data_IF_535158287474
#
_entry.id   IF_535158287474
#
_cell.length_a   1.000
_cell.length_b   1.000
_cell.length_c   1.000
_cell.angle_alpha   90.00
_cell.angle_beta   90.00
_cell.angle_gamma   90.00
#
_symmetry.space_group_name_H-M   'P 1'
#
loop_
_entity.id
_entity.type
_entity.pdbx_description
1 polymer ?
#
# COMPACT_ATOMS: atom_id res chain seq x y z
N UNK A 1 -5.45 22.52 -7.79
CA UNK A 1 -6.74 22.46 -7.79
C UNK A 1 -6.71 21.02 -6.79
N UNK A 2 -7.83 21.31 -5.76
CA UNK A 2 -8.08 20.33 -4.36
C UNK A 2 -9.49 19.38 -5.19
N UNK A 3 -9.07 18.16 -4.94
CA UNK A 3 -10.27 17.10 -5.28
C UNK A 3 -10.97 17.18 -3.54
N UNK A 4 -12.32 16.96 -3.55
CA UNK A 4 -13.57 16.88 -2.25
C UNK A 4 -13.42 15.38 -2.59
N UNK A 5 -13.33 15.02 -1.55
CA UNK A 5 -13.84 13.12 -0.89
C UNK A 5 -14.98 13.28 -0.23
N UNK A 6 -16.28 12.48 -0.87
CA UNK A 6 -16.87 12.06 0.63
C UNK A 6 -17.10 10.71 0.77
N UNK A 7 -16.71 10.95 2.29
CA UNK A 7 -16.80 9.75 3.72
C UNK A 7 -18.19 9.34 3.49
N UNK A 8 -18.01 7.84 4.34
CA UNK A 8 -18.88 7.40 5.24
C UNK A 8 -18.86 7.72 6.64
N UNK A 9 -19.91 7.60 7.55
CA UNK A 9 -20.09 8.31 8.90
C UNK A 9 -18.66 7.23 9.64
N UNK A 10 -18.45 5.99 9.40
CA UNK A 10 -17.74 5.30 10.06
C UNK A 10 -16.18 5.98 9.27
N UNK A 11 -15.92 6.19 8.02
CA UNK A 11 -14.25 6.57 7.48
C UNK A 11 -14.29 8.35 8.30
N UNK A 12 -15.67 8.90 8.32
CA UNK A 12 -15.12 10.43 8.98
C UNK A 12 -14.41 10.14 10.53
N UNK A 13 -15.50 9.75 11.08
CA UNK A 13 -15.23 9.26 12.60
C UNK A 13 -13.67 8.70 12.49
N UNK A 14 -13.19 7.65 12.04
CA UNK A 14 -11.80 7.11 11.62
C UNK A 14 -10.97 8.14 11.49
N UNK A 15 -11.20 8.69 10.14
CA UNK A 15 -9.97 10.03 10.16
C UNK A 15 -9.96 11.20 10.94
N UNK A 16 -10.84 11.20 11.72
CA UNK A 16 -11.55 12.48 12.62
C UNK A 16 -10.27 11.80 13.72
N UNK A 17 -10.39 10.84 14.53
CA UNK A 17 -9.46 10.16 15.21
C UNK A 17 -7.93 10.31 15.26
N UNK A 18 -7.43 9.65 14.04
CA UNK A 18 -6.08 9.89 13.29
C UNK A 18 -5.75 10.95 13.38
N UNK A 19 -6.48 12.15 12.62
CA UNK A 19 -5.74 13.44 13.01
C UNK A 19 -5.65 13.90 14.20
N UNK A 20 -6.61 13.90 15.17
CA UNK A 20 -6.20 14.06 16.60
C UNK A 20 -5.12 13.57 17.03
N UNK A 21 -4.73 11.94 17.01
CA UNK A 21 -4.01 11.13 17.44
C UNK A 21 -2.51 11.62 17.25
N UNK A 22 -2.57 12.27 16.01
CA UNK A 22 -1.24 12.65 14.95
C UNK A 22 -1.08 14.31 15.47
N UNK A 23 -2.04 14.73 15.34
CA UNK A 23 -2.07 16.57 15.78
C UNK A 23 -2.01 16.97 14.53
N UNK A 24 -2.68 16.72 13.28
CA UNK A 24 -2.78 17.26 12.02
C UNK A 24 -3.97 17.65 12.05
N UNK A 25 -4.26 18.15 10.61
CA UNK A 25 -5.55 18.37 9.85
C UNK A 25 -5.90 16.98 9.55
N UNK A 26 -7.56 16.56 9.38
CA UNK A 26 -7.97 15.70 8.47
C UNK A 26 -7.53 15.90 6.70
N UNK A 27 -7.03 16.69 6.34
CA UNK A 27 -6.63 16.51 4.95
C UNK A 27 -5.21 16.24 4.67
N UNK A 28 -4.77 16.68 6.20
CA UNK A 28 -3.10 16.11 5.83
C UNK A 28 -3.36 14.54 6.18
N UNK A 29 -3.67 14.15 7.14
CA UNK A 29 -3.90 12.84 7.43
C UNK A 29 -4.92 11.41 6.46
N UNK A 30 -5.64 12.39 5.94
CA UNK A 30 -5.86 11.85 4.70
C UNK A 30 -5.52 11.52 3.57
N UNK A 31 -4.40 12.78 3.14
CA UNK A 31 -3.21 12.37 2.24
C UNK A 31 -2.26 11.84 2.53
N UNK A 32 -2.17 11.62 3.89
CA UNK A 32 -1.07 10.53 4.29
C UNK A 32 -1.26 9.26 4.20
N UNK A 33 -2.32 8.96 4.77
CA UNK A 33 -2.96 7.70 4.89
C UNK A 33 -2.45 7.17 3.22
N UNK A 34 -3.39 7.99 2.24
CA UNK A 34 -3.25 7.38 0.83
C UNK A 34 -2.20 7.52 0.24
N UNK A 35 -1.03 7.84 0.64
CA UNK A 35 0.21 7.72 0.53
C UNK A 35 0.56 6.82 0.83
N UNK A 36 0.80 6.64 2.23
CA UNK A 36 0.91 5.29 2.75
C UNK A 36 0.59 3.84 2.35
N UNK A 37 -0.88 4.24 1.89
CA UNK A 37 -1.67 2.68 1.18
C UNK A 37 -0.80 2.55 -0.22
N UNK A 38 -0.98 3.71 -0.79
CA UNK A 38 -0.38 3.19 -2.05
C UNK A 38 1.11 3.00 -1.79
N UNK A 39 1.94 3.39 -1.48
CA UNK A 39 3.21 2.89 -0.88
C UNK A 39 3.88 1.40 -0.84
N UNK A 40 2.78 1.07 0.18
CA UNK A 40 2.24 -0.32 0.85
C UNK A 40 1.90 -1.59 -0.50
N UNK A 41 0.96 -0.84 -1.11
CA UNK A 41 0.68 -1.31 -2.42
C UNK A 41 1.64 -1.65 -3.38
N UNK A 42 1.98 -0.79 -3.74
CA UNK A 42 2.99 -0.53 -4.81
C UNK A 42 4.72 -1.30 -4.56
N UNK A 43 5.22 -1.36 -3.42
CA UNK A 43 6.04 -1.92 -2.73
C UNK A 43 5.76 -3.84 -2.75
N UNK A 44 4.17 -3.93 -1.92
CA UNK A 44 3.90 -5.24 -2.15
C UNK A 44 3.96 -5.79 -3.51
N UNK A 45 2.85 -4.75 -4.89
CA UNK A 45 3.03 -5.95 -5.88
C UNK A 45 4.65 -5.62 -6.70
N UNK A 46 5.65 -4.73 -6.02
CA UNK A 46 7.05 -4.91 -6.96
C UNK A 46 7.71 -5.93 -6.46
N UNK A 47 7.76 -6.60 -5.35
CA UNK A 47 8.13 -7.62 -3.96
C UNK A 47 7.77 -8.93 -4.93
N UNK A 48 6.08 -9.19 -5.05
CA UNK A 48 5.37 -9.97 -5.79
C UNK A 48 5.95 -10.18 -6.88
N UNK A 49 5.86 -9.43 -8.10
CA UNK A 49 6.62 -9.15 -9.04
C UNK A 49 8.05 -10.13 -9.41
N UNK A 50 8.92 -9.46 -8.16
CA UNK A 50 10.90 -9.90 -8.03
C UNK A 50 10.57 -11.43 -7.60
N UNK A 51 9.88 -11.52 -6.70
CA UNK A 51 9.46 -13.17 -6.22
C UNK A 51 8.65 -14.14 -7.07
N UNK A 52 7.72 -13.68 -7.95
CA UNK A 52 7.43 -14.43 -9.53
C UNK A 52 8.70 -14.83 -10.39
N UNK A 53 9.74 -13.38 -10.43
CA UNK A 53 10.55 -13.65 -11.51
C UNK A 53 11.99 -14.23 -11.11
N UNK A 54 11.89 -14.33 -9.65
CA UNK A 54 12.87 -15.23 -8.89
C UNK A 54 12.41 -16.89 -8.57
N UNK A 55 11.66 -16.80 -8.69
CA UNK A 55 10.73 -18.66 -8.48
C UNK A 55 10.91 -19.28 -9.88
N UNK A 56 10.74 -18.14 -10.97
CA UNK A 56 10.91 -19.05 -12.30
C UNK A 56 12.07 -19.02 -13.15
N UNK A 57 13.22 -18.29 -12.48
CA UNK A 57 14.57 -18.57 -12.71
C UNK A 57 14.86 -19.88 -11.36
N UNK A 58 14.68 -19.91 -10.64
CA UNK A 58 15.05 -21.26 -10.01
C UNK A 58 14.29 -22.62 -10.29
N UNK A 59 13.43 -22.30 -11.10
CA UNK A 59 12.59 -23.28 -11.66
C UNK A 59 13.58 -24.37 -12.75
N UNK A 60 14.44 -23.28 -13.51
CA UNK A 60 14.90 -23.82 -14.60
C UNK A 60 16.50 -24.45 -14.02
N UNK A 61 16.53 -23.88 -13.04
CA UNK A 61 18.01 -24.21 -12.13
C UNK A 61 17.58 -25.85 -11.50
N UNK A 62 16.60 -25.69 -11.10
CA UNK A 62 16.28 -27.23 -10.42
C UNK A 62 15.86 -28.24 -11.15
N UNK A 63 15.20 -27.97 -12.43
CA UNK A 63 14.89 -28.46 -13.75
C UNK A 63 16.34 -29.45 -14.18
N UNK A 64 17.28 -28.45 -13.90
CA UNK A 64 19.03 -28.83 -14.05
C UNK A 64 19.11 -29.98 -13.71
N UNK A 65 19.18 -29.79 -12.03
CA UNK A 65 19.64 -29.93 -11.28
C UNK A 65 19.42 -31.53 -10.76
N UNK A 66 17.78 -31.67 -11.32
CA UNK A 66 16.53 -33.12 -11.28
C UNK A 66 17.08 -34.31 -12.30
N UNK A 67 18.12 -33.86 -12.88
CA UNK A 67 18.97 -34.70 -14.33
C UNK A 67 20.59 -35.41 -13.74
#
# INVERSE_FOLDING_TARGET
>A
MGRILWLNDEAERALALLSEADGVSEHETAARTITDAAARRVRNGRVHELSLQGRSRYTALFDRLAQ
#
